data_IF_546611286939
#
_entry.id   IF_546611286939
#
_cell.length_a   1.000
_cell.length_b   1.000
_cell.length_c   1.000
_cell.angle_alpha   90.00
_cell.angle_beta   90.00
_cell.angle_gamma   90.00
#
_symmetry.space_group_name_H-M   'P 1'
#
loop_
_entity.id
_entity.type
_entity.pdbx_description
1 polymer ?
#
# COMPACT_ATOMS: atom_id res chain seq x y z
N UNK A 1 -10.80 -24.75 8.67
CA UNK A 1 -12.78 -24.77 8.47
C UNK A 1 -12.79 -23.04 8.86
N UNK A 2 -12.04 -22.66 10.31
CA UNK A 2 -12.11 -21.61 10.83
C UNK A 2 -11.28 -20.31 10.03
N UNK A 3 -10.31 -20.53 9.68
CA UNK A 3 -9.76 -19.41 9.11
C UNK A 3 -9.90 -19.26 7.33
N UNK A 4 -10.65 -20.61 6.38
CA UNK A 4 -10.78 -20.10 5.18
C UNK A 4 -12.25 -19.12 5.58
N UNK A 5 -13.01 -19.47 6.52
CA UNK A 5 -14.43 -18.76 6.48
C UNK A 5 -14.11 -17.06 6.97
N UNK A 6 -12.62 -16.84 7.68
CA UNK A 6 -12.23 -15.91 8.21
C UNK A 6 -11.81 -14.78 6.87
N UNK A 7 -10.77 -15.26 5.98
CA UNK A 7 -10.28 -15.38 4.44
C UNK A 7 -11.37 -14.94 3.73
N UNK A 8 -12.40 -15.60 3.67
CA UNK A 8 -13.66 -15.06 2.73
C UNK A 8 -14.36 -13.55 3.47
N UNK A 9 -14.84 -13.73 4.30
CA UNK A 9 -15.17 -12.17 5.02
C UNK A 9 -14.88 -11.21 4.93
N UNK A 10 -13.07 -11.20 5.12
CA UNK A 10 -12.35 -10.37 4.96
C UNK A 10 -12.15 -9.82 3.30
N UNK A 11 -12.27 -10.60 2.39
CA UNK A 11 -11.74 -10.28 0.93
C UNK A 11 -14.08 -10.13 0.69
N UNK A 12 -14.98 -10.39 1.15
CA UNK A 12 -16.17 -9.79 1.32
C UNK A 12 -16.15 -8.35 1.55
N UNK A 13 -15.06 -7.75 2.52
CA UNK A 13 -15.25 -6.38 3.24
C UNK A 13 -14.64 -6.10 2.47
N UNK A 14 -13.84 -5.91 1.25
CA UNK A 14 -12.69 -5.14 0.58
C UNK A 14 -13.49 -3.96 0.12
N UNK A 15 -14.85 -4.03 -0.82
CA UNK A 15 -15.53 -2.74 -0.98
C UNK A 15 -16.09 -2.05 0.07
N UNK A 16 -16.31 -2.42 1.51
CA UNK A 16 -16.80 -1.73 2.15
C UNK A 16 -15.48 -1.10 3.20
N UNK A 17 -14.34 -0.97 2.77
CA UNK A 17 -12.92 -0.27 3.48
C UNK A 17 -12.67 0.97 2.40
N UNK A 18 -12.22 1.85 3.53
CA UNK A 18 -11.40 3.15 2.53
C UNK A 18 -10.40 3.07 2.23
N UNK A 19 -10.05 1.85 1.80
CA UNK A 19 -8.26 1.69 1.18
C UNK A 19 -8.35 2.62 -0.17
N UNK A 20 -9.50 3.10 -1.03
CA UNK A 20 -9.19 3.52 -2.28
C UNK A 20 -8.83 5.92 -1.71
N UNK A 21 -8.53 5.51 -0.68
CA UNK A 21 -8.25 6.58 -0.01
C UNK A 21 -6.60 6.50 -0.38
N UNK A 22 -5.85 5.35 -0.20
CA UNK A 22 -4.59 5.39 -0.17
C UNK A 22 -3.86 6.06 -1.48
N UNK A 23 -4.83 5.82 -2.31
CA UNK A 23 -3.80 6.03 -3.54
C UNK A 23 -3.75 7.65 -3.91
N UNK A 24 -4.76 8.38 -3.63
CA UNK A 24 -4.11 9.93 -3.40
C UNK A 24 -3.88 9.61 -2.87
N UNK A 25 -3.13 9.44 -1.22
CA UNK A 25 -2.13 10.09 0.03
C UNK A 25 -0.85 9.46 -0.50
N UNK A 26 -0.77 8.07 -1.44
CA UNK A 26 0.39 7.95 -1.52
C UNK A 26 1.00 8.66 -2.79
N UNK A 27 -0.09 9.17 -3.68
CA UNK A 27 0.28 9.73 -5.06
C UNK A 27 1.34 11.60 -4.50
N UNK A 28 0.07 11.80 -2.96
CA UNK A 28 1.04 13.15 -3.03
C UNK A 28 1.73 13.70 -1.95
N UNK A 29 1.92 11.84 -1.11
CA UNK A 29 3.43 12.22 -0.30
C UNK A 29 4.62 11.70 -1.56
N UNK A 30 4.42 10.97 -2.06
CA UNK A 30 5.41 10.78 -2.95
C UNK A 30 5.74 11.84 -3.49
N UNK A 31 4.88 12.85 -4.63
CA UNK A 31 5.35 13.78 -5.39
C UNK A 31 5.93 15.05 -4.27
N UNK A 32 5.54 15.49 -3.36
CA UNK A 32 5.72 15.96 -1.96
C UNK A 32 7.22 15.80 -1.77
N UNK A 33 7.60 14.54 -1.55
CA UNK A 33 8.58 14.22 -1.28
C UNK A 33 9.67 14.18 -2.44
N UNK A 34 9.39 13.99 -3.34
CA UNK A 34 11.08 13.90 -3.94
C UNK A 34 10.74 15.50 -4.96
N UNK A 35 9.71 16.27 -4.85
CA UNK A 35 9.89 17.48 -5.31
C UNK A 35 10.56 18.57 -4.14
N UNK A 36 10.75 18.12 -3.25
CA UNK A 36 11.90 18.61 -1.77
C UNK A 36 12.97 18.64 -2.17
N UNK A 37 13.29 17.15 -3.17
CA UNK A 37 14.44 17.17 -2.79
C UNK A 37 15.32 17.70 -4.39
N UNK A 38 14.57 17.45 -5.53
CA UNK A 38 14.58 17.33 -7.19
C UNK A 38 14.10 18.94 -7.73
N UNK A 39 14.84 19.60 -8.18
CA UNK A 39 14.23 20.93 -9.24
C UNK A 39 13.63 20.83 -10.23
N UNK A 40 14.39 20.02 -10.69
CA UNK A 40 13.70 19.23 -12.13
C UNK A 40 12.71 18.16 -12.17
N UNK A 41 11.73 18.36 -13.34
CA UNK A 41 10.92 17.36 -13.44
C UNK A 41 10.80 15.87 -13.27
N UNK A 42 11.86 15.53 -14.90
CA UNK A 42 12.43 14.02 -14.78
C UNK A 42 12.59 13.68 -13.20
N UNK A 43 13.65 14.07 -12.78
CA UNK A 43 14.32 13.29 -11.18
C UNK A 43 13.12 13.04 -10.03
N UNK A 44 12.11 14.27 -10.17
CA UNK A 44 10.98 14.34 -9.24
C UNK A 44 9.88 12.99 -9.64
N UNK A 45 9.17 13.05 -10.55
CA UNK A 45 9.16 11.59 -11.26
C UNK A 45 9.61 10.34 -11.09
N UNK A 46 10.96 10.05 -11.26
CA UNK A 46 11.80 8.87 -10.89
C UNK A 46 11.35 8.76 -9.46
N UNK A 47 12.01 9.85 -8.68
CA UNK A 47 11.60 9.46 -7.45
C UNK A 47 10.83 9.07 -6.82
N UNK A 48 9.54 9.89 -6.97
CA UNK A 48 8.16 10.01 -6.37
C UNK A 48 8.12 8.14 -6.68
N UNK A 49 8.01 7.78 -7.98
CA UNK A 49 7.74 6.68 -8.41
C UNK A 49 8.36 5.46 -7.21
N UNK A 50 10.04 5.25 -6.92
CA UNK A 50 10.43 4.69 -6.43
C UNK A 50 9.95 4.80 -4.63
N UNK A 51 9.43 5.98 -4.07
CA UNK A 51 8.61 5.94 -3.06
C UNK A 51 7.66 5.55 -2.84
N UNK A 52 6.85 5.73 -3.53
CA UNK A 52 5.43 4.98 -3.78
C UNK A 52 5.44 3.57 -4.18
N UNK A 53 6.79 2.93 -5.10
CA UNK A 53 6.80 1.52 -4.80
C UNK A 53 7.63 1.03 -3.24
N UNK A 54 7.81 1.57 -2.99
CA UNK A 54 8.51 1.52 -1.58
C UNK A 54 7.43 1.56 -0.16
N UNK A 55 6.57 2.32 -0.44
CA UNK A 55 5.63 2.45 0.68
C UNK A 55 4.64 1.43 0.50
N UNK A 56 4.06 1.17 -0.87
CA UNK A 56 2.97 0.23 -1.36
C UNK A 56 3.75 -1.54 -1.30
N UNK A 57 5.23 -1.61 -1.50
CA UNK A 57 5.52 -2.73 -0.92
C UNK A 57 5.81 -2.97 0.11
N UNK A 58 6.10 -2.32 1.22
CA UNK A 58 6.26 -2.44 2.48
C UNK A 58 4.70 -3.06 3.38
N UNK A 59 3.80 -2.02 2.95
CA UNK A 59 2.17 -2.33 2.86
C UNK A 59 2.04 -3.58 2.86
N UNK A 60 2.42 -4.31 1.41
CA UNK A 60 2.15 -5.18 0.83
C UNK A 60 3.05 -6.71 1.63
N UNK A 61 4.11 -6.30 2.17
CA UNK A 61 5.29 -7.43 3.14
C UNK A 61 4.39 -7.55 4.86
N UNK A 62 3.67 -6.56 4.74
CA UNK A 62 2.66 -6.48 5.90
C UNK A 62 1.92 -7.19 5.76
N UNK A 63 0.92 -6.96 5.11
CA UNK A 63 -0.61 -7.53 4.82
C UNK A 63 -0.36 -9.44 4.49
N UNK A 64 0.92 -9.19 3.76
CA UNK A 64 1.10 -11.33 3.84
C UNK A 64 1.70 -11.58 4.66
N UNK A 65 2.34 -11.14 6.03
CA UNK A 65 3.00 -11.51 6.95
C UNK A 65 1.41 -11.94 7.88
N UNK A 66 0.66 -10.67 7.93
CA UNK A 66 -0.49 -11.11 8.83
C UNK A 66 -1.83 -11.77 8.40
N UNK A 67 -1.33 -11.62 6.97
CA UNK A 67 -2.11 -13.40 6.47
C UNK A 67 -1.77 -14.85 6.89
N UNK A 68 -0.46 -14.72 6.69
CA UNK A 68 0.32 -15.93 7.18
C UNK A 68 -0.13 -16.33 8.01
N UNK A 69 -0.31 -15.20 9.30
CA UNK A 69 -0.35 -15.27 10.83
C UNK A 69 -1.49 -16.23 10.97
N UNK A 70 -2.41 -15.33 10.47
CA UNK A 70 -4.32 -15.93 10.45
C UNK A 70 -4.38 -17.06 9.54
N UNK A 71 -3.27 -17.58 8.81
CA UNK A 71 -3.04 -18.89 8.76
C UNK A 71 -2.72 -19.94 9.66
N UNK A 72 -1.88 -19.47 10.48
CA UNK A 72 -1.30 -20.59 11.55
C UNK A 72 -2.11 -20.80 12.32
N UNK A 73 -2.81 -19.46 12.84
CA UNK A 73 -3.64 -19.51 13.65
C UNK A 73 -5.38 -19.99 13.28
#
# INVERSE_FOLDING_TARGET
MFSLFTTMTFFAALPATRLLYAVPLIVVVSLVYAATRHERWAPILEHAWDTALWIVGFMAVVFVILLAVTWWF
#
